data_IF_123731336157
#
_entry.id   IF_123731336157
#
_cell.length_a   1.000
_cell.length_b   1.000
_cell.length_c   1.000
_cell.angle_alpha   90.00
_cell.angle_beta   90.00
_cell.angle_gamma   90.00
#
_symmetry.space_group_name_H-M   'P 1'
#
loop_
_entity.id
_entity.type
_entity.pdbx_description
1 polymer ?
#
# COMPACT_ATOMS: atom_id res chain seq x y z
N UNK A 1 -1.51 -16.61 5.52
CA UNK A 1 -0.39 -15.53 4.78
C UNK A 1 -0.92 -14.49 3.32
N UNK A 2 -0.47 -13.63 3.34
CA UNK A 2 -0.63 -13.08 2.05
C UNK A 2 -1.56 -13.54 0.91
N UNK A 3 -1.20 -14.85 0.19
CA UNK A 3 -1.92 -15.20 -0.80
C UNK A 3 -2.91 -15.86 -0.89
N UNK A 4 -2.88 -16.82 0.67
CA UNK A 4 -3.85 -17.30 1.01
C UNK A 4 -5.83 -16.35 1.41
N UNK A 5 -5.38 -15.22 1.65
CA UNK A 5 -5.84 -14.06 2.19
C UNK A 5 -6.60 -13.47 0.79
N UNK A 6 -5.88 -13.48 -0.34
CA UNK A 6 -6.50 -13.01 -1.53
C UNK A 6 -7.57 -12.19 -1.99
N UNK A 7 -6.44 -10.92 -1.43
CA UNK A 7 -7.42 -9.56 -1.05
C UNK A 7 -7.74 -9.08 -2.96
N UNK A 8 -8.98 -8.04 -2.89
CA UNK A 8 -9.01 -7.34 -3.85
C UNK A 8 -8.33 -6.07 -3.95
N UNK A 9 -8.14 -5.32 -3.04
CA UNK A 9 -6.93 -4.50 -2.91
C UNK A 9 -6.47 -4.22 -1.99
N UNK A 10 -4.71 -3.73 -1.93
CA UNK A 10 -3.98 -3.92 -1.28
C UNK A 10 -3.32 -2.35 -0.72
N UNK A 11 -3.92 -1.94 0.57
CA UNK A 11 -3.15 -0.16 1.23
C UNK A 11 -1.79 -0.67 1.52
N UNK A 12 -0.89 0.11 1.00
CA UNK A 12 0.60 -0.47 2.24
C UNK A 12 1.38 1.21 1.92
N UNK A 13 2.33 1.25 2.94
CA UNK A 13 2.91 2.37 3.31
C UNK A 13 4.48 1.92 2.84
N UNK A 14 5.31 2.62 2.22
CA UNK A 14 6.76 2.05 1.85
C UNK A 14 7.80 3.40 2.69
N UNK A 15 8.62 2.63 3.51
CA UNK A 15 9.57 3.00 3.97
C UNK A 15 9.62 3.62 5.90
N UNK A 16 9.54 4.46 6.17
CA UNK A 16 9.92 4.16 7.86
C UNK A 16 9.08 5.85 7.65
N UNK A 17 8.59 5.73 8.90
CA UNK A 17 7.60 7.03 9.21
C UNK A 17 8.39 8.67 9.56
N UNK A 18 9.39 8.33 9.76
CA UNK A 18 10.55 9.61 10.06
C UNK A 18 11.67 9.89 8.98
N UNK A 19 11.85 9.17 7.99
CA UNK A 19 12.33 9.21 6.40
C UNK A 19 11.87 9.19 5.35
N UNK A 20 11.37 10.79 4.99
CA UNK A 20 11.24 11.13 3.60
C UNK A 20 11.31 10.27 2.22
N UNK A 21 12.22 9.73 1.97
CA UNK A 21 12.80 8.41 1.30
C UNK A 21 13.41 7.61 2.02
N UNK A 22 13.29 6.05 1.67
CA UNK A 22 13.83 4.85 2.82
C UNK A 22 14.23 4.55 1.26
N UNK A 23 15.29 4.71 0.92
CA UNK A 23 16.31 3.74 -0.40
C UNK A 23 15.84 2.44 -0.02
N UNK A 24 16.54 1.67 1.17
CA UNK A 24 16.36 0.24 1.34
C UNK A 24 14.89 -0.21 0.92
N UNK A 25 14.29 0.42 1.73
CA UNK A 25 12.46 0.01 1.57
C UNK A 25 11.73 -0.02 0.23
N UNK A 26 12.34 1.05 -0.78
CA UNK A 26 11.87 1.27 -1.65
C UNK A 26 12.50 -0.08 -2.68
N UNK A 27 13.77 -0.08 -2.62
CA UNK A 27 14.90 -1.70 -3.08
C UNK A 27 13.99 -2.61 -2.54
N UNK A 28 13.81 -3.02 -1.38
CA UNK A 28 12.81 -4.17 -0.85
C UNK A 28 11.22 -4.27 -1.34
N UNK A 29 10.56 -2.92 -1.76
CA UNK A 29 9.29 -3.11 -2.68
C UNK A 29 10.15 -3.80 -3.66
N UNK A 30 10.98 -3.18 -4.62
CA UNK A 30 10.91 -3.90 -6.02
C UNK A 30 11.67 -4.81 -5.67
N UNK A 31 12.06 -5.47 -4.78
CA UNK A 31 12.94 -6.85 -5.02
C UNK A 31 11.15 -8.29 -4.99
N UNK A 32 10.37 -7.40 -3.65
CA UNK A 32 8.94 -8.38 -3.26
C UNK A 32 8.17 -8.20 -4.91
N UNK A 33 8.10 -7.08 -5.41
CA UNK A 33 7.31 -6.95 -6.84
C UNK A 33 8.07 -7.33 -8.08
N UNK A 34 9.21 -8.73 -7.74
CA UNK A 34 9.58 -9.40 -8.45
C UNK A 34 9.43 -10.99 -8.13
N UNK A 35 8.65 -10.85 -7.33
CA UNK A 35 8.66 -11.97 -6.73
C UNK A 35 7.58 -12.65 -7.50
N UNK A 36 7.18 -14.13 -7.66
CA UNK A 36 6.21 -15.08 -7.96
C UNK A 36 4.85 -14.59 -7.04
N UNK A 37 5.23 -15.00 -6.40
CA UNK A 37 4.14 -14.80 -4.92
C UNK A 37 3.33 -13.35 -5.10
N UNK A 38 4.06 -12.15 -5.20
CA UNK A 38 3.37 -11.05 -5.21
C UNK A 38 2.88 -11.13 -6.65
N UNK A 39 3.46 -11.51 -7.33
CA UNK A 39 2.58 -11.34 -9.50
C UNK A 39 1.42 -12.26 -9.27
N UNK A 40 1.04 -12.97 -8.32
CA UNK A 40 0.09 -14.02 -8.56
C UNK A 40 -1.20 -13.39 -7.30
N UNK A 41 -0.64 -12.44 -6.84
CA UNK A 41 -1.89 -11.45 -6.36
C UNK A 41 -3.01 -10.97 -7.12
N UNK A 42 -4.12 -11.44 -6.69
CA UNK A 42 -5.27 -10.46 -7.18
C UNK A 42 -5.07 -9.25 -7.47
N UNK A 43 -4.99 -8.56 -6.38
CA UNK A 43 -4.60 -6.91 -6.10
C UNK A 43 -3.83 -6.48 -6.93
N UNK A 44 -2.34 -7.13 -7.27
CA UNK A 44 -1.48 -6.85 -7.81
C UNK A 44 -2.15 -7.02 -9.20
N UNK A 45 -2.70 -8.23 -10.13
CA UNK A 45 -2.99 -8.15 -11.20
C UNK A 45 -4.52 -7.53 -11.68
N UNK A 46 -4.69 -6.92 -10.83
CA UNK A 46 -5.87 -6.11 -11.30
C UNK A 46 -5.51 -4.16 -10.97
N UNK A 47 -4.21 -4.48 -10.48
CA UNK A 47 -3.67 -2.55 -10.48
C UNK A 47 -4.50 -2.56 -8.88
N UNK A 48 -4.61 -2.89 -8.51
CA UNK A 48 -5.96 -2.26 -6.78
C UNK A 48 -4.26 -2.47 -5.81
N UNK A 49 -3.22 -2.30 -6.58
CA UNK A 49 -2.34 -1.76 -5.35
C UNK A 49 -2.34 -0.02 -5.36
N UNK A 50 -2.37 0.13 -3.43
CA UNK A 50 -2.36 1.68 -3.65
C UNK A 50 -1.20 1.90 -2.42
N UNK A 51 -0.07 2.73 -2.95
CA UNK A 51 1.08 3.15 -1.77
C UNK A 51 -0.03 4.45 -1.65
N UNK A 52 0.60 4.16 0.48
CA UNK A 52 -0.48 5.31 0.90
C UNK A 52 0.35 6.39 1.55
N UNK A 53 0.86 7.70 1.75
CA UNK A 53 1.57 8.28 2.55
C UNK A 53 1.89 7.34 4.02
N UNK A 54 2.86 7.37 4.48
CA UNK A 54 3.45 7.19 5.76
C UNK A 54 2.42 7.20 7.09
N UNK A 55 1.60 8.60 6.85
CA UNK A 55 0.95 8.82 8.16
C UNK A 55 -0.33 8.37 8.01
N UNK A 56 -0.45 8.14 6.62
CA UNK A 56 -2.07 7.66 6.54
C UNK A 56 -2.71 6.21 7.77
N UNK A 57 -2.24 5.79 7.52
CA UNK A 57 -2.57 4.69 9.42
C UNK A 57 -1.72 5.17 10.85
N UNK A 58 -1.91 6.19 10.56
CA UNK A 58 -1.13 7.06 12.18
C UNK A 58 -2.63 7.19 12.77
N UNK A 59 -2.47 7.27 14.29
CA UNK A 59 -3.60 7.59 15.12
C UNK A 59 -3.22 8.93 15.68
N UNK A 60 -3.32 10.03 14.93
CA UNK A 60 -3.67 11.32 14.92
C UNK A 60 -5.34 12.04 14.55
N UNK A 61 -5.58 12.69 15.73
CA UNK A 61 -7.14 13.28 14.96
C UNK A 61 -7.35 14.24 13.90
N UNK A 62 -6.51 14.57 13.33
CA UNK A 62 -6.69 15.56 11.67
C UNK A 62 -6.10 14.33 10.95
N UNK A 63 -5.64 12.94 10.94
CA UNK A 63 -5.54 12.16 10.15
C UNK A 63 -6.35 11.51 9.48
N UNK A 64 -8.00 10.93 10.44
CA UNK A 64 -8.51 10.06 10.01
C UNK A 64 -9.17 10.33 8.89
N UNK A 65 -9.30 11.88 9.11
CA UNK A 65 -10.55 12.35 7.73
C UNK A 65 -9.66 11.92 6.75
N UNK A 66 -8.37 12.81 6.58
CA UNK A 66 -7.78 12.82 4.80
C UNK A 66 -7.51 11.05 4.66
N UNK A 67 -6.99 10.20 5.64
CA UNK A 67 -6.81 8.48 5.55
C UNK A 67 -8.27 8.02 4.61
N UNK A 68 -9.62 8.34 4.89
CA UNK A 68 -10.78 8.09 4.56
C UNK A 68 -10.68 8.13 3.34
N UNK A 69 -10.67 10.10 2.78
CA UNK A 69 -10.41 10.77 1.52
C UNK A 69 -9.32 9.90 0.55
N UNK A 70 -8.09 9.32 1.29
CA UNK A 70 -7.40 8.86 0.17
C UNK A 70 -7.88 7.03 -0.24
N UNK A 71 -8.64 6.48 0.78
CA UNK A 71 -9.25 5.27 0.62
C UNK A 71 -10.48 5.15 -0.39
N UNK A 72 -11.29 6.34 -0.17
CA UNK A 72 -12.48 6.65 -1.19
C UNK A 72 -12.01 7.12 -2.48
N UNK A 73 -10.74 7.77 -2.96
CA UNK A 73 -10.65 8.23 -4.04
C UNK A 73 -9.61 6.90 -4.91
N UNK A 74 -9.01 6.01 -4.36
CA UNK A 74 -8.82 4.76 -4.85
C UNK A 74 -9.65 3.46 -4.59
N UNK A 75 -10.30 3.65 -4.08
CA UNK A 75 -11.54 2.73 -4.25
C UNK A 75 -12.61 2.99 -5.72
N UNK A 76 -12.91 4.28 -5.59
CA UNK A 76 -13.79 5.07 -6.71
C UNK A 76 -13.50 5.26 -8.17
N UNK A 77 -12.07 4.50 -8.51
CA UNK A 77 -11.81 4.65 -9.71
C UNK A 77 -12.60 3.79 -10.23
N UNK A 78 -13.32 4.66 -11.32
CA UNK A 78 -14.16 3.88 -12.92
C UNK A 78 -13.58 3.30 -13.56
#
# INVERSE_FOLDING_TARGET
>A
MLPELNPDHIFMTVGKSTVSQDEDAEKLLAEMQQSAVWGNLKAVQAGNLHIMPQWVFGDYPNIKSKSLDLVEAALIKP
#
